data_IF_906580411569
#
_entry.id   IF_906580411569
#
_cell.length_a   1.000
_cell.length_b   1.000
_cell.length_c   1.000
_cell.angle_alpha   90.00
_cell.angle_beta   90.00
_cell.angle_gamma   90.00
#
_symmetry.space_group_name_H-M   'P 1'
#
loop_
_entity.id
_entity.type
_entity.pdbx_description
1 polymer ?
#
# COMPACT_ATOMS: atom_id res chain seq x y z
N UNK A 1 7.02 -0.88 -15.59
CA UNK A 1 6.76 -0.23 -14.49
C UNK A 1 5.55 -0.38 -13.23
N UNK A 2 4.82 -1.04 -12.43
CA UNK A 2 3.82 -1.86 -11.61
C UNK A 2 3.63 0.13 -12.05
N UNK A 3 2.40 0.26 -11.06
CA UNK A 3 2.01 1.50 -10.76
C UNK A 3 0.31 0.70 -9.67
N UNK A 4 0.52 1.58 -8.64
CA UNK A 4 -0.26 1.31 -7.53
C UNK A 4 -1.54 2.50 -7.61
N UNK A 5 -2.55 2.48 -6.85
CA UNK A 5 -3.48 2.92 -6.78
C UNK A 5 -3.96 2.53 -5.13
N UNK A 6 -3.61 2.94 -3.96
CA UNK A 6 -4.25 2.96 -2.62
C UNK A 6 -5.37 3.40 -2.63
N UNK A 7 -6.42 2.96 -1.99
CA UNK A 7 -7.70 3.46 -2.16
C UNK A 7 -8.04 3.30 -0.13
N UNK A 8 -8.97 4.12 0.07
CA UNK A 8 -9.25 4.39 1.57
C UNK A 8 -8.27 5.48 2.64
N UNK A 9 -8.25 5.60 3.84
CA UNK A 9 -7.87 6.45 4.64
C UNK A 9 -6.85 5.79 5.63
N UNK A 10 -6.72 6.68 6.56
CA UNK A 10 -6.10 6.29 7.86
C UNK A 10 -4.31 5.42 7.79
N UNK A 11 -4.04 5.14 8.75
CA UNK A 11 -2.48 4.82 9.35
C UNK A 11 -2.04 3.84 7.82
N UNK A 12 -2.92 3.07 7.92
CA UNK A 12 -2.27 1.80 6.64
C UNK A 12 -1.78 2.28 5.70
N UNK A 13 -3.16 2.87 5.17
CA UNK A 13 -3.04 3.61 3.45
C UNK A 13 -1.99 4.70 3.84
N UNK A 14 -1.79 5.45 4.87
CA UNK A 14 -0.73 6.62 4.85
C UNK A 14 0.85 6.05 4.65
N UNK A 15 1.11 4.53 5.63
CA UNK A 15 2.44 3.59 5.33
C UNK A 15 2.35 2.92 3.94
N UNK A 16 1.32 2.74 3.35
CA UNK A 16 1.32 1.46 1.99
C UNK A 16 1.63 2.79 1.23
N UNK A 17 1.09 4.07 0.86
CA UNK A 17 1.73 4.76 0.34
C UNK A 17 2.99 5.24 0.08
N UNK A 18 3.31 5.46 1.27
CA UNK A 18 4.89 6.17 1.67
C UNK A 18 5.92 5.27 1.54
N UNK A 19 5.66 3.60 1.43
CA UNK A 19 6.41 2.81 0.85
C UNK A 19 7.00 2.39 -0.42
N UNK A 20 5.78 2.46 -0.90
CA UNK A 20 5.76 2.25 -2.46
C UNK A 20 5.89 3.20 -3.26
N UNK A 21 5.67 4.70 -2.84
CA UNK A 21 6.80 5.89 -3.59
C UNK A 21 8.06 6.11 -3.00
N UNK A 22 9.16 5.18 -1.93
CA UNK A 22 9.52 5.58 -1.36
C UNK A 22 10.73 4.55 -2.21
N UNK A 23 9.98 3.61 -2.98
CA UNK A 23 10.47 2.16 -3.53
C UNK A 23 10.29 2.50 -5.45
N UNK A 24 10.24 4.28 -5.88
CA UNK A 24 9.95 4.77 -6.79
C UNK A 24 8.38 4.08 -7.36
N UNK A 25 7.94 3.55 -7.18
CA UNK A 25 6.31 2.98 -7.83
C UNK A 25 5.62 4.07 -7.55
N UNK A 26 4.78 4.73 -8.48
CA UNK A 26 4.13 5.75 -9.39
C UNK A 26 2.75 5.01 -7.88
N UNK A 27 2.07 5.91 -7.64
CA UNK A 27 1.01 5.77 -6.55
C UNK A 27 0.29 6.76 -6.60
N UNK A 28 -1.16 6.52 -6.86
CA UNK A 28 -2.37 7.07 -6.87
C UNK A 28 -3.07 6.80 -5.68
N UNK A 29 -2.95 8.16 -4.63
CA UNK A 29 -3.97 7.51 -3.18
C UNK A 29 -5.77 8.33 -3.68
N UNK A 30 -6.56 7.12 -3.42
CA UNK A 30 -7.92 7.66 -3.87
C UNK A 30 -8.83 7.67 -2.54
N UNK A 31 -9.69 8.45 -2.71
CA UNK A 31 -10.23 8.78 -0.70
C UNK A 31 -9.91 9.07 0.20
N UNK A 32 -8.55 9.50 0.18
CA UNK A 32 -8.12 9.79 1.49
C UNK A 32 -8.32 11.40 1.83
N UNK A 33 -8.73 11.77 2.92
CA UNK A 33 -9.08 12.66 3.68
C UNK A 33 -8.39 13.72 3.99
N UNK A 34 -7.87 14.79 3.97
CA UNK A 34 -6.93 15.96 4.07
C UNK A 34 -5.62 16.05 4.97
N UNK A 35 -6.35 15.37 5.97
CA UNK A 35 -5.46 14.56 7.13
C UNK A 35 -4.45 13.66 6.81
N UNK A 36 -4.64 12.72 6.03
CA UNK A 36 -4.37 11.73 4.96
C UNK A 36 -3.19 12.08 4.88
N UNK A 37 -3.61 12.77 3.70
CA UNK A 37 -2.67 13.61 2.38
C UNK A 37 -1.74 14.21 3.28
N UNK A 38 -1.86 15.11 4.03
CA UNK A 38 -0.70 15.35 5.00
C UNK A 38 0.31 14.53 5.30
N UNK A 39 -0.18 13.89 6.21
CA UNK A 39 0.42 12.48 7.18
C UNK A 39 1.82 11.85 6.07
N UNK A 40 1.22 11.85 4.67
CA UNK A 40 1.83 10.92 3.64
C UNK A 40 2.99 11.77 3.23
N UNK A 41 2.61 13.15 3.22
CA UNK A 41 3.32 13.88 2.88
C UNK A 41 4.68 14.34 4.10
N UNK A 42 4.56 13.83 5.19
CA UNK A 42 5.20 14.46 6.50
C UNK A 42 5.92 12.88 6.17
N UNK A 43 5.47 11.59 6.43
CA UNK A 43 6.16 10.47 6.35
C UNK A 43 7.19 10.04 4.72
N UNK A 44 7.01 10.63 3.47
CA UNK A 44 7.97 10.96 2.75
C UNK A 44 9.03 12.25 3.06
N UNK A 45 8.62 13.33 3.70
CA UNK A 45 9.63 14.15 4.05
C UNK A 45 10.31 13.64 5.07
N UNK A 46 10.21 12.87 6.31
CA UNK A 46 10.90 12.08 7.29
C UNK A 46 12.02 10.69 6.44
N UNK A 47 11.47 10.09 5.41
CA UNK A 47 11.62 9.34 5.14
C UNK A 47 13.28 9.90 4.53
N UNK A 48 12.90 10.79 3.62
CA UNK A 48 14.48 11.54 3.04
C UNK A 48 15.69 12.28 3.99
N UNK A 49 14.79 12.50 5.00
CA UNK A 49 15.53 13.19 6.25
C UNK A 49 16.30 12.30 7.04
N UNK A 50 15.68 11.05 7.12
CA UNK A 50 16.80 9.80 7.49
C UNK A 50 17.46 9.01 6.43
N UNK A 51 17.38 8.95 4.87
CA UNK A 51 18.16 8.78 4.05
C UNK A 51 19.26 9.32 3.74
N UNK A 52 19.36 10.79 3.91
CA UNK A 52 19.86 12.02 3.44
C UNK A 52 20.29 13.16 4.70
N UNK A 53 20.90 12.38 5.79
CA UNK A 53 21.55 13.63 7.03
C UNK A 53 21.65 14.62 6.66
N UNK A 54 21.32 15.75 7.18
CA UNK A 54 22.03 17.08 6.78
C UNK A 54 23.21 17.37 7.33
N UNK A 55 24.16 17.31 6.85
CA UNK A 55 25.45 17.65 6.75
C UNK A 55 26.45 18.97 6.83
N UNK A 56 25.42 19.25 5.32
CA UNK A 56 26.08 20.38 4.84
C UNK A 56 24.43 21.04 4.27
N UNK A 57 25.06 22.61 3.83
CA UNK A 57 23.70 23.10 3.39
C UNK A 57 23.20 23.01 2.11
N UNK A 58 24.24 22.23 1.21
CA UNK A 58 24.15 21.78 -0.06
C UNK A 58 22.81 20.75 0.20
N UNK A 59 23.40 19.87 1.45
CA UNK A 59 22.68 18.55 1.66
C UNK A 59 20.85 18.96 1.64
N UNK A 60 20.30 20.29 1.90
CA UNK A 60 18.81 20.45 2.07
C UNK A 60 18.52 20.86 0.62
N UNK A 61 19.47 21.30 -0.12
CA UNK A 61 18.89 21.08 -1.72
C UNK A 61 18.87 19.83 -2.34
N UNK A 62 19.38 18.53 -1.93
CA UNK A 62 19.10 17.68 -2.70
C UNK A 62 18.31 16.85 -2.10
N UNK A 63 17.82 17.29 -0.69
CA UNK A 63 16.98 16.95 0.31
C UNK A 63 15.35 16.76 -0.49
N UNK A 64 15.53 18.89 -1.07
CA UNK A 64 14.54 19.06 -1.74
C UNK A 64 13.92 18.67 -2.70
N UNK A 65 15.50 18.24 -3.71
CA UNK A 65 15.39 17.90 -5.16
C UNK A 65 14.78 15.90 -5.06
N UNK A 66 15.01 15.45 -3.81
CA UNK A 66 15.11 14.08 -3.77
C UNK A 66 13.43 14.18 -3.22
N UNK A 67 12.70 15.08 -2.56
CA UNK A 67 11.39 15.54 -2.13
C UNK A 67 10.52 15.05 -3.13
N UNK A 68 11.03 16.26 -4.22
CA UNK A 68 10.27 17.21 -5.64
C UNK A 68 9.76 15.69 -6.44
N UNK A 69 10.97 14.40 -6.44
CA UNK A 69 10.83 12.91 -7.35
C UNK A 69 9.80 11.90 -7.04
N UNK A 70 9.94 12.07 -5.48
CA UNK A 70 9.04 10.97 -4.50
C UNK A 70 7.51 11.51 -4.56
N UNK A 71 7.41 12.99 -4.62
CA UNK A 71 6.10 13.89 -4.79
C UNK A 71 5.33 13.70 -6.16
N UNK A 72 6.04 13.77 -7.13
CA UNK A 72 6.39 13.63 -8.55
C UNK A 72 5.60 11.86 -8.75
N UNK A 73 6.14 11.38 -8.29
CA UNK A 73 5.27 9.75 -8.16
C UNK A 73 4.00 9.91 -7.26
N UNK A 74 3.58 10.35 -6.78
CA UNK A 74 2.54 10.25 -6.05
C UNK A 74 1.52 11.28 -6.73
N UNK A 75 0.29 10.73 -6.98
CA UNK A 75 -1.06 11.18 -7.41
C UNK A 75 -2.14 11.33 -5.94
N UNK A 76 -2.30 12.49 -5.22
CA UNK A 76 -3.72 12.37 -4.55
C UNK A 76 -4.95 13.20 -5.49
N UNK A 77 -5.87 12.24 -5.27
CA UNK A 77 -6.88 12.75 -6.00
C UNK A 77 -7.73 12.05 -5.60
N UNK A 78 -9.39 13.12 -5.45
CA UNK A 78 -10.45 12.44 -5.49
C UNK A 78 -11.58 11.88 -6.71
N UNK A 79 -10.92 12.14 -8.06
CA UNK A 79 -11.29 11.59 -9.30
C UNK A 79 -11.03 10.55 -9.43
N UNK A 80 -11.89 9.45 -9.62
CA UNK A 80 -11.62 8.06 -10.46
C UNK A 80 -11.11 7.98 -11.40
N UNK A 81 -11.84 9.16 -12.26
CA UNK A 81 -11.38 8.99 -13.90
C UNK A 81 -9.68 9.33 -14.23
N UNK A 82 -8.88 9.58 -13.07
CA UNK A 82 -7.81 10.46 -13.35
C UNK A 82 -6.85 9.06 -12.64
N UNK A 83 -7.27 8.06 -12.14
CA UNK A 83 -6.61 6.70 -11.42
C UNK A 83 -6.33 5.59 -12.72
N UNK A 84 -4.98 5.32 -12.57
CA UNK A 84 -4.27 4.46 -13.57
C UNK A 84 -3.14 3.94 -12.92
N UNK A 85 -3.20 2.32 -12.61
CA UNK A 85 -3.10 1.35 -12.02
C UNK A 85 -3.09 0.06 -12.43
N UNK A 86 -2.03 -0.65 -11.96
CA UNK A 86 -1.63 -2.52 -12.11
C UNK A 86 -2.33 -2.58 -10.92
N UNK A 87 -2.20 -2.43 -10.07
CA UNK A 87 -2.63 -2.91 -8.71
C UNK A 87 -3.58 -1.92 -7.89
N UNK A 88 -4.81 -2.53 -7.31
CA UNK A 88 -5.19 -1.60 -6.22
C UNK A 88 -4.97 -2.29 -5.01
N UNK A 89 -4.38 -1.31 -4.15
CA UNK A 89 -4.05 -2.04 -2.91
C UNK A 89 -5.68 -0.75 -1.91
N UNK A 90 -6.37 -2.11 -1.68
CA UNK A 90 -7.62 -1.83 -0.66
C UNK A 90 -7.08 -1.40 1.10
N UNK A 91 -7.22 -0.59 1.43
CA UNK A 91 -6.96 -0.27 2.70
C UNK A 91 -8.41 0.54 3.23
N UNK A 92 -9.12 0.14 2.81
CA UNK A 92 -10.49 0.49 3.22
C UNK A 92 -10.84 -0.51 4.49
N UNK A 93 -11.77 -0.46 5.83
CA UNK A 93 -12.21 -1.26 6.22
C UNK A 93 -13.59 -1.66 6.03
N UNK A 94 -13.44 -2.87 5.41
CA UNK A 94 -14.75 -3.85 5.49
C UNK A 94 -14.44 -4.26 3.81
N UNK A 95 -15.48 -5.15 3.78
CA UNK A 95 -15.10 -5.54 2.22
C UNK A 95 -16.11 -5.10 0.68
N UNK A 96 -15.43 -4.75 -0.43
CA UNK A 96 -16.52 -4.34 -1.10
C UNK A 96 -16.75 -2.50 -0.90
N UNK A 97 -15.81 -1.97 0.09
CA UNK A 97 -16.46 -0.57 -0.07
C UNK A 97 -17.24 0.28 -1.35
N UNK A 98 -17.84 1.55 -1.39
CA UNK A 98 -18.51 1.84 -2.85
C UNK A 98 -16.91 2.91 -3.11
N UNK A 99 -16.51 3.16 -2.44
CA UNK A 99 -14.47 3.06 -2.89
C UNK A 99 -14.42 2.50 -4.03
N UNK A 100 -13.83 1.68 -3.36
CA UNK A 100 -13.54 0.54 -4.14
C UNK A 100 -14.19 -0.26 -5.31
N UNK A 101 -15.33 -0.40 -4.82
CA UNK A 101 -16.46 -0.38 -6.50
C UNK A 101 -16.34 0.81 -7.16
N UNK A 102 -16.04 2.13 -7.00
CA UNK A 102 -15.74 3.05 -7.78
C UNK A 102 -14.74 3.05 -8.63
N UNK A 103 -13.66 2.38 -7.92
CA UNK A 103 -12.15 2.42 -8.41
C UNK A 103 -12.28 1.00 -9.65
N UNK A 104 -12.99 0.49 -9.05
CA UNK A 104 -13.00 -1.30 -9.84
C UNK A 104 -13.84 -0.77 -11.23
N UNK A 105 -14.74 0.16 -11.28
CA UNK A 105 -15.50 0.35 -12.90
C UNK A 105 -14.60 1.07 -13.15
N UNK A 106 -13.86 1.75 -13.09
CA UNK A 106 -12.56 2.66 -14.19
C UNK A 106 -11.64 1.89 -13.70
N UNK A 107 -11.31 0.70 -13.45
CA UNK A 107 -9.93 0.45 -13.74
C UNK A 107 -10.65 -1.43 -13.55
N UNK A 108 -11.16 -1.69 -14.35
CA UNK A 108 -11.51 -2.96 -14.43
C UNK A 108 -10.42 -4.21 -14.31
N UNK A 109 -9.06 -4.11 -14.91
CA UNK A 109 -8.03 -5.19 -15.65
C UNK A 109 -7.26 -5.13 -14.20
N UNK A 110 -7.28 -3.89 -13.52
CA UNK A 110 -6.42 -4.20 -12.15
C UNK A 110 -6.73 -5.22 -11.05
N UNK A 111 -5.49 -5.63 -10.46
CA UNK A 111 -5.76 -6.37 -9.23
C UNK A 111 -5.86 -5.86 -8.24
N UNK A 112 -6.99 -6.50 -7.29
CA UNK A 112 -6.95 -6.27 -6.24
C UNK A 112 -6.35 -6.86 -5.06
N UNK A 113 -5.70 -5.86 -4.41
CA UNK A 113 -4.85 -6.53 -3.07
C UNK A 113 -5.57 -5.72 -1.78
N UNK A 114 -6.25 -6.88 -1.24
CA UNK A 114 -7.30 -6.36 -0.24
C UNK A 114 -6.54 -6.71 1.61
N UNK A 115 -6.36 -5.73 2.15
CA UNK A 115 -5.58 -5.50 3.48
C UNK A 115 -6.44 -6.21 4.53
N UNK A 116 -7.48 -6.24 4.50
CA UNK A 116 -8.71 -6.52 5.70
C UNK A 116 -9.20 -8.34 5.13
N UNK A 117 -8.42 -9.07 4.50
CA UNK A 117 -8.68 -10.00 4.42
C UNK A 117 -9.75 -10.25 3.26
N UNK A 118 -9.91 -11.65 3.06
CA UNK A 118 -11.04 -12.72 2.42
C UNK A 118 -11.74 -11.88 1.55
N UNK A 119 -11.90 -11.98 0.00
CA UNK A 119 -12.55 -11.55 -0.87
C UNK A 119 -12.74 -12.73 -1.95
N UNK A 120 -13.92 -13.30 -2.36
CA UNK A 120 -14.27 -14.20 -3.21
C UNK A 120 -14.11 -14.09 -4.46
N UNK A 121 -13.12 -13.33 -5.27
CA UNK A 121 -13.41 -12.49 -6.70
C UNK A 121 -11.64 -13.25 -7.24
N UNK A 122 -11.82 -13.39 -8.56
CA UNK A 122 -10.57 -13.99 -9.11
C UNK A 122 -9.68 -12.94 -9.15
N UNK A 123 -9.33 -11.58 -9.59
CA UNK A 123 -8.86 -10.62 -9.42
C UNK A 123 -8.62 -10.18 -8.00
N UNK A 124 -9.20 -10.21 -7.09
CA UNK A 124 -8.86 -10.21 -5.60
C UNK A 124 -7.91 -11.26 -4.69
N UNK A 125 -6.68 -10.52 -3.87
CA UNK A 125 -6.12 -11.22 -3.49
C UNK A 125 -5.81 -10.94 -1.88
N UNK A 126 -6.50 -11.55 -1.14
CA UNK A 126 -6.31 -11.43 0.72
C UNK A 126 -4.94 -11.07 0.97
N UNK A 127 -4.35 -10.07 1.53
CA UNK A 127 -3.29 -9.95 2.05
C UNK A 127 -3.39 -9.58 3.32
N UNK A 128 -2.77 -10.42 4.54
CA UNK A 128 -2.47 -10.29 5.65
C UNK A 128 -1.26 -8.95 6.38
N UNK A 129 -1.50 -8.16 6.86
CA UNK A 129 -0.04 -7.80 7.56
C UNK A 129 0.17 -7.49 8.92
N UNK A 130 0.96 -7.90 9.29
CA UNK A 130 1.46 -8.01 10.83
C UNK A 130 2.28 -6.82 11.04
N UNK A 131 1.62 -6.03 12.05
CA UNK A 131 2.20 -4.87 13.15
C UNK A 131 3.26 -5.08 13.79
N UNK A 132 4.32 -4.01 14.12
CA UNK A 132 3.85 -2.84 13.84
C UNK A 132 4.61 -3.09 12.32
N UNK A 133 4.16 -2.95 11.48
CA UNK A 133 4.35 -2.96 9.84
C UNK A 133 5.07 -1.77 9.18
N UNK A 134 5.30 -1.11 9.72
CA UNK A 134 6.41 0.38 9.06
C UNK A 134 7.77 -0.18 9.41
N UNK A 135 8.04 -1.08 10.38
CA UNK A 135 9.06 -1.60 10.87
C UNK A 135 9.44 -3.17 9.97
N UNK A 136 8.43 -3.83 10.35
CA UNK A 136 8.70 -5.58 10.09
C UNK A 136 8.24 -5.40 8.23
N UNK A 137 7.68 -4.32 7.72
CA UNK A 137 7.87 -5.11 6.51
C UNK A 137 6.92 -6.57 5.98
N UNK A 138 6.27 -7.26 6.82
CA UNK A 138 6.05 -8.72 6.79
C UNK A 138 4.33 -8.45 6.51
N UNK A 139 4.17 -9.60 4.91
CA UNK A 139 2.64 -9.29 4.86
C UNK A 139 2.68 -10.90 4.51
N UNK A 140 1.29 -11.53 4.49
CA UNK A 140 1.19 -12.92 4.67
C UNK A 140 0.05 -13.19 3.37
N UNK A 141 0.65 -13.86 1.80
CA UNK A 141 -0.88 -13.25 1.10
C UNK A 141 -1.44 -14.67 1.28
N UNK A 142 -2.85 -14.43 1.23
CA UNK A 142 -3.57 -15.45 1.47
C UNK A 142 -4.75 -15.20 -0.03
N UNK A 143 -4.61 -16.44 -0.95
CA UNK A 143 -5.21 -16.37 -2.15
C UNK A 143 -6.92 -16.84 -1.53
N UNK A 144 -7.61 -16.11 -2.21
CA UNK A 144 -9.17 -17.31 -2.26
C UNK A 144 -9.10 -18.52 -3.57
N UNK A 145 -9.77 -19.53 -2.99
CA UNK A 145 -9.93 -20.46 -4.11
C UNK A 145 -10.48 -19.71 -5.52
N UNK A 146 -10.67 -19.00 -5.72
CA UNK A 146 -10.70 -18.35 -6.79
C UNK A 146 -10.02 -17.45 -7.57
N UNK A 147 -8.98 -17.17 -6.63
CA UNK A 147 -8.19 -16.43 -6.84
C UNK A 147 -7.37 -16.87 -8.50
N UNK A 148 -6.81 -15.95 -9.48
CA UNK A 148 -5.92 -16.05 -10.41
C UNK A 148 -4.42 -16.10 -9.77
N UNK A 149 -3.99 -17.43 -10.33
CA UNK A 149 -2.31 -17.59 -9.80
C UNK A 149 -1.77 -16.37 -10.87
N UNK A 150 -2.33 -15.59 -11.57
CA UNK A 150 -1.51 -14.16 -12.68
C UNK A 150 -2.31 -12.99 -11.40
N UNK A 151 -2.64 -12.95 -10.97
CA UNK A 151 -3.33 -12.04 -9.46
C UNK A 151 -2.22 -12.12 -8.44
N UNK A 152 -2.04 -13.17 -8.06
CA UNK A 152 -0.86 -13.44 -7.02
C UNK A 152 0.21 -13.43 -7.51
N UNK A 153 0.60 -13.56 -8.42
CA UNK A 153 2.34 -13.30 -9.51
C UNK A 153 2.15 -11.63 -9.24
N UNK A 154 1.31 -11.47 -9.60
CA UNK A 154 1.20 -9.46 -9.86
C UNK A 154 1.71 -9.00 -8.37
N UNK A 155 0.66 -8.96 -7.42
CA UNK A 155 0.74 -9.30 -6.08
C UNK A 155 2.14 -9.41 -5.19
N UNK A 156 2.77 -10.31 -5.28
CA UNK A 156 3.67 -10.68 -4.93
C UNK A 156 5.29 -9.82 -5.95
N UNK A 157 4.74 -9.34 -6.57
CA UNK A 157 6.44 -8.44 -7.99
C UNK A 157 6.05 -7.16 -7.41
N UNK A 158 4.49 -6.69 -6.68
CA UNK A 158 4.74 -5.53 -6.47
C UNK A 158 4.86 -5.17 -4.50
N UNK A 159 5.23 -6.13 -3.80
CA UNK A 159 5.61 -6.67 -2.78
C UNK A 159 7.52 -6.91 -2.67
N UNK A 160 7.82 -7.49 -3.58
CA UNK A 160 9.21 -7.42 -3.58
C UNK A 160 9.84 -6.37 -4.15
N UNK A 161 9.51 -5.70 -5.04
CA UNK A 161 9.64 -3.85 -5.59
C UNK A 161 9.56 -2.62 -4.60
N UNK A 162 8.49 -3.47 -3.37
CA UNK A 162 8.31 -2.57 -1.88
C UNK A 162 9.35 -2.77 -1.23
N UNK A 163 10.24 -3.93 -1.40
CA UNK A 163 10.90 -4.40 0.04
C UNK A 163 10.23 -5.26 1.16
N UNK A 164 9.07 -5.92 0.51
CA UNK A 164 8.17 -6.01 1.62
C UNK A 164 8.16 -7.78 1.51
N UNK A 165 8.44 -8.64 2.55
CA UNK A 165 9.14 -9.94 2.91
C UNK A 165 7.58 -10.49 2.65
N UNK A 166 7.30 -11.75 1.87
CA UNK A 166 5.81 -12.63 1.63
C UNK A 166 6.26 -14.30 3.28
N UNK A 167 5.15 -13.87 4.00
CA UNK A 167 5.42 -14.97 4.71
C UNK A 167 4.90 -16.78 3.83
N UNK A 168 5.33 -17.54 3.81
CA UNK A 168 4.67 -18.70 4.04
C UNK A 168 3.53 -18.77 4.89
N UNK A 169 2.39 -20.17 4.58
CA UNK A 169 1.45 -20.08 5.28
C UNK A 169 1.92 -20.43 6.86
N UNK A 170 2.61 -21.13 7.06
CA UNK A 170 3.10 -22.30 7.90
C UNK A 170 3.96 -21.08 8.94
N UNK A 171 4.60 -19.59 8.24
CA UNK A 171 5.44 -19.08 9.09
C UNK A 171 4.37 -17.53 9.60
N UNK A 172 2.96 -17.89 8.57
CA UNK A 172 2.44 -17.06 9.02
C UNK A 172 1.34 -17.58 10.33
N UNK A 173 0.92 -18.86 10.60
CA UNK A 173 0.55 -19.50 11.58
C UNK A 173 0.85 -19.25 12.59
N UNK A 174 2.65 -19.41 12.33
CA UNK A 174 3.22 -18.70 13.61
C UNK A 174 3.25 -17.64 14.51
N UNK A 175 3.51 -16.58 13.29
CA UNK A 175 3.22 -15.27 13.22
C UNK A 175 1.96 -14.85 13.89
N UNK A 176 1.06 -15.04 13.72
CA UNK A 176 -0.49 -15.12 14.42
C UNK A 176 -0.22 -15.87 15.82
N UNK A 177 0.48 -16.45 16.20
CA UNK A 177 0.32 -17.28 17.57
C UNK A 177 1.69 -16.46 18.57
N UNK A 178 2.53 -15.48 17.77
CA UNK A 178 3.11 -14.85 18.59
C UNK A 178 2.80 -13.22 18.14
N UNK A 179 2.48 -13.01 17.80
CA UNK A 179 2.06 -10.85 17.26
C UNK A 179 0.38 -11.43 17.17
N UNK A 180 -0.33 -10.56 18.05
CA UNK A 180 -1.87 -10.13 18.44
C UNK A 180 -1.70 -9.51 16.69
N UNK A 181 -2.29 -10.50 15.41
CA UNK A 181 -3.46 -9.93 14.55
C UNK A 181 -4.51 -9.16 14.61
N UNK A 182 -4.44 -8.23 14.39
CA UNK A 182 -5.51 -7.21 14.48
C UNK A 182 -7.41 -7.22 13.59
N UNK A 183 -7.41 -8.52 13.64
CA UNK A 183 -8.60 -9.15 13.35
C UNK A 183 -9.53 -9.09 14.34
N UNK A 184 -9.64 -8.37 15.30
CA UNK A 184 -10.60 -8.78 16.75
C UNK A 184 -10.49 -7.80 18.17
N UNK A 185 -9.51 -6.32 17.72
CA UNK A 185 -9.51 -5.45 18.60
C UNK A 185 -10.31 -4.14 18.76
N UNK A 186 -11.54 -4.18 18.25
CA UNK A 186 -12.26 -3.14 18.20
C UNK A 186 -14.15 -3.37 18.61
N UNK A 187 -14.23 -3.83 19.52
CA UNK A 187 -15.94 -3.87 20.54
C UNK A 187 -15.70 -2.48 21.47
#
# INVERSE_FOLDING_TARGET
MASAIVVGEGKLAAVMTKMLCSCGTPVALYGAEKLTRETVKSMLQEHIEESFPLQFIDDLRHQQEMLSRLLGNLRMTDDVSRLFGEVIVDATQGHNTALLRAVRRFVPEAVVMSLDGAANDEKTVGVHVYEPFEITRIMQIVPSPATDSASVARVRSLLKNAHIVELDRKQGDLAERYVPSYTTCCQ
#
